data_IF_090210669863
#
_entry.id   IF_090210669863
#
_cell.length_a   1.000
_cell.length_b   1.000
_cell.length_c   1.000
_cell.angle_alpha   90.00
_cell.angle_beta   90.00
_cell.angle_gamma   90.00
#
_symmetry.space_group_name_H-M   'P 1'
#
loop_
_entity.id
_entity.type
_entity.pdbx_description
1 polymer ?
#
# COMPACT_ATOMS: atom_id res chain seq x y z
N UNK A 1 10.61 -4.35 -6.18
CA UNK A 1 9.96 -5.46 -5.28
C UNK A 1 8.31 -5.50 -5.86
N UNK A 2 8.02 -6.43 -5.98
CA UNK A 2 6.44 -6.51 -5.87
C UNK A 2 6.16 -6.63 -4.91
N UNK A 3 5.65 -5.70 -4.19
CA UNK A 3 4.80 -5.23 -2.53
C UNK A 3 2.91 -5.92 -3.05
N UNK A 4 2.48 -7.02 -2.55
CA UNK A 4 1.25 -7.44 -2.79
C UNK A 4 0.73 -7.07 -1.63
N UNK A 5 -0.58 -6.00 -1.69
CA UNK A 5 -1.04 -5.76 -0.99
C UNK A 5 -2.32 -6.15 -0.69
N UNK A 6 -2.50 -6.91 0.41
CA UNK A 6 -3.67 -7.90 0.75
C UNK A 6 -4.76 -7.20 1.66
N UNK A 7 -4.79 -5.79 1.62
CA UNK A 7 -6.16 -5.18 1.73
C UNK A 7 -6.97 -5.07 0.74
N UNK A 8 -6.61 -5.39 -0.76
CA UNK A 8 -7.54 -5.55 -1.68
C UNK A 8 -8.16 -6.52 -1.71
N UNK A 9 -7.80 -7.77 -0.95
CA UNK A 9 -8.54 -9.15 -1.60
C UNK A 9 -10.12 -9.27 -0.64
N UNK A 10 -10.79 -9.77 -1.55
CA UNK A 10 -12.47 -9.57 -0.85
C UNK A 10 -12.41 -11.13 -0.19
N UNK A 11 -12.52 -10.80 0.63
CA UNK A 11 -13.32 -11.77 1.83
C UNK A 11 -14.22 -12.94 1.12
N UNK A 12 -13.83 -14.25 1.27
CA UNK A 12 -14.02 -15.60 0.33
C UNK A 12 -14.54 -15.96 1.27
N UNK A 13 -16.17 -15.88 0.62
CA UNK A 13 -17.35 -16.64 1.75
C UNK A 13 -17.20 -17.83 1.69
N UNK A 14 -18.05 -18.47 2.94
CA UNK A 14 -18.34 -19.17 3.09
C UNK A 14 -19.08 -20.67 1.88
N UNK A 15 -19.28 -22.07 2.39
CA UNK A 15 -19.94 -22.68 1.02
C UNK A 15 -20.96 -22.48 0.81
N UNK A 16 -22.39 -22.32 1.95
CA UNK A 16 -23.31 -21.78 2.04
C UNK A 16 -23.62 -20.88 1.23
N UNK A 17 -22.91 -20.01 1.42
CA UNK A 17 -23.36 -18.16 1.15
C UNK A 17 -22.64 -18.41 -0.20
N UNK A 18 -21.95 -18.91 -0.58
CA UNK A 18 -21.41 -18.63 -1.91
C UNK A 18 -22.31 -19.15 -2.73
N UNK A 19 -23.49 -20.35 -2.37
CA UNK A 19 -24.30 -21.04 -3.18
C UNK A 19 -25.20 -20.03 -3.54
N UNK A 20 -25.52 -19.69 -2.17
CA UNK A 20 -26.74 -18.42 -1.98
C UNK A 20 -26.52 -17.29 -3.04
N UNK A 21 -25.26 -16.70 -2.75
CA UNK A 21 -24.95 -15.66 -4.04
C UNK A 21 -24.77 -15.99 -5.31
N UNK A 22 -24.39 -17.00 -5.76
CA UNK A 22 -24.62 -17.37 -6.95
C UNK A 22 -26.56 -17.68 -7.61
N UNK A 23 -27.02 -18.42 -6.92
CA UNK A 23 -28.28 -18.64 -6.67
C UNK A 23 -29.03 -17.48 -6.59
N UNK A 24 -29.00 -16.50 -5.98
CA UNK A 24 -29.74 -15.74 -6.03
C UNK A 24 -29.63 -14.34 -7.12
N UNK A 25 -28.36 -14.19 -7.38
CA UNK A 25 -27.83 -13.73 -8.58
C UNK A 25 -28.38 -14.26 -10.18
N UNK A 26 -28.54 -15.62 -10.07
CA UNK A 26 -29.13 -16.22 -10.92
C UNK A 26 -30.64 -15.75 -11.01
N UNK A 27 -31.21 -16.18 -10.53
CA UNK A 27 -32.61 -15.74 -10.38
C UNK A 27 -33.24 -14.61 -10.60
N UNK A 28 -32.20 -13.10 -9.92
CA UNK A 28 -32.13 -12.19 -10.38
C UNK A 28 -32.32 -11.36 -11.55
N UNK A 29 -31.18 -11.79 -12.42
CA UNK A 29 -30.42 -11.96 -13.41
C UNK A 29 -31.16 -12.73 -14.99
N UNK A 30 -32.02 -13.56 -14.64
CA UNK A 30 -32.26 -14.54 -15.56
C UNK A 30 -33.86 -14.18 -15.85
N UNK A 31 -34.98 -14.53 -16.50
CA UNK A 31 -35.87 -14.65 -16.46
C UNK A 31 -36.52 -15.99 -16.23
N UNK A 32 -37.88 -15.30 -15.02
CA UNK A 32 -38.22 -16.51 -13.77
C UNK A 32 -39.41 -17.68 -14.33
N UNK A 33 -40.90 -16.65 -15.56
CA UNK A 33 -41.86 -17.11 -15.80
C UNK A 33 -41.80 -18.14 -17.13
N UNK A 34 -42.46 -19.19 -17.03
CA UNK A 34 -42.10 -19.92 -18.19
C UNK A 34 -44.33 -20.71 -18.38
N UNK A 35 -44.35 -20.82 -19.56
CA UNK A 35 -45.52 -21.45 -19.66
C UNK A 35 -45.64 -22.87 -20.40
N UNK A 36 -46.57 -24.13 -19.90
CA UNK A 36 -46.59 -24.87 -20.71
C UNK A 36 -46.54 -24.68 -22.09
N UNK A 37 -47.32 -23.83 -23.10
CA UNK A 37 -48.40 -23.96 -23.57
C UNK A 37 -46.88 -23.59 -24.97
N UNK A 38 -45.85 -23.11 -24.41
CA UNK A 38 -44.58 -22.83 -25.63
C UNK A 38 -44.06 -23.67 -26.15
N UNK A 39 -43.13 -23.48 -27.16
CA UNK A 39 -42.38 -24.31 -28.03
C UNK A 39 -41.45 -24.87 -27.24
N UNK A 40 -41.00 -26.30 -27.28
CA UNK A 40 -39.93 -27.00 -26.56
C UNK A 40 -38.52 -25.78 -26.63
N UNK A 41 -38.38 -25.50 -28.04
CA UNK A 41 -37.75 -25.33 -28.09
C UNK A 41 -36.91 -23.77 -27.22
N UNK A 42 -38.00 -22.87 -26.98
CA UNK A 42 -38.04 -22.04 -26.09
C UNK A 42 -37.86 -22.46 -24.84
N UNK A 43 -38.49 -23.86 -24.07
CA UNK A 43 -38.26 -24.05 -23.07
C UNK A 43 -36.99 -24.40 -22.65
N UNK A 44 -36.76 -25.39 -23.51
CA UNK A 44 -35.06 -25.83 -23.34
C UNK A 44 -33.85 -24.49 -23.08
N UNK A 45 -33.95 -23.54 -24.70
CA UNK A 45 -33.32 -22.20 -24.01
C UNK A 45 -33.56 -21.24 -22.42
N UNK A 46 -34.33 -21.36 -22.08
CA UNK A 46 -35.06 -21.07 -20.72
C UNK A 46 -34.01 -21.60 -19.58
N UNK A 47 -33.81 -23.18 -19.45
CA UNK A 47 -33.07 -24.16 -18.51
C UNK A 47 -31.67 -23.83 -19.33
N UNK A 48 -31.12 -24.08 -20.43
CA UNK A 48 -30.25 -23.84 -20.94
C UNK A 48 -29.40 -22.54 -20.47
N UNK A 49 -30.07 -21.44 -20.66
CA UNK A 49 -29.47 -19.84 -20.34
C UNK A 49 -29.13 -19.84 -18.88
N UNK A 50 -29.80 -20.72 -17.79
CA UNK A 50 -29.73 -20.78 -16.05
C UNK A 50 -29.06 -21.69 -15.78
N UNK A 51 -28.31 -22.61 -16.22
CA UNK A 51 -27.61 -23.64 -16.40
C UNK A 51 -26.07 -23.01 -16.89
N UNK A 52 -26.20 -22.17 -17.90
CA UNK A 52 -24.76 -21.79 -18.32
C UNK A 52 -24.80 -20.34 -17.35
N UNK A 53 -25.61 -19.40 -16.96
CA UNK A 53 -24.91 -18.13 -16.14
C UNK A 53 -24.78 -18.58 -14.88
N UNK A 54 -25.24 -19.73 -14.39
CA UNK A 54 -24.70 -20.05 -13.03
C UNK A 54 -23.08 -20.74 -13.35
N UNK A 55 -22.85 -21.25 -13.87
CA UNK A 55 -21.81 -21.99 -14.56
C UNK A 55 -20.42 -20.96 -14.51
N UNK A 56 -21.40 -19.81 -15.86
CA UNK A 56 -20.28 -18.76 -15.84
C UNK A 56 -20.15 -17.96 -14.53
N UNK A 57 -21.15 -17.40 -13.77
CA UNK A 57 -20.58 -17.30 -12.59
C UNK A 57 -19.76 -17.43 -11.54
N UNK A 58 -20.22 -18.38 -11.25
CA UNK A 58 -19.32 -19.25 -10.35
C UNK A 58 -17.74 -19.71 -11.01
N UNK A 59 -17.65 -19.63 -12.34
CA UNK A 59 -16.49 -19.46 -12.79
C UNK A 59 -15.45 -18.17 -12.52
N UNK A 60 -16.18 -16.85 -12.99
CA UNK A 60 -16.29 -15.57 -12.46
C UNK A 60 -15.68 -14.85 -11.24
N UNK A 61 -16.01 -15.52 -9.91
CA UNK A 61 -16.06 -15.89 -8.44
C UNK A 61 -14.83 -16.56 -8.28
N UNK A 62 -14.78 -17.76 -8.74
CA UNK A 62 -13.03 -18.66 -8.65
C UNK A 62 -11.94 -18.25 -9.46
N UNK A 63 -12.02 -17.53 -10.28
CA UNK A 63 -11.26 -17.00 -11.10
C UNK A 63 -10.65 -15.77 -10.47
N UNK A 64 -11.71 -15.25 -10.00
CA UNK A 64 -11.47 -13.77 -9.15
C UNK A 64 -10.31 -14.30 -7.46
N UNK A 65 -11.34 -15.27 -7.21
CA UNK A 65 -10.28 -15.48 -6.06
C UNK A 65 -8.78 -16.24 -5.76
N UNK A 66 -8.29 -16.38 -7.53
CA UNK A 66 -7.33 -17.23 -7.73
C UNK A 66 -6.44 -16.25 -8.01
N UNK A 67 -7.44 -15.37 -8.91
CA UNK A 67 -6.02 -13.84 -9.26
C UNK A 67 -5.59 -13.00 -8.24
N UNK A 68 -6.75 -12.76 -7.37
CA UNK A 68 -6.55 -12.26 -5.59
C UNK A 68 -5.33 -12.07 -5.40
N UNK A 69 -5.16 -13.48 -5.07
CA UNK A 69 -4.23 -14.26 -3.95
C UNK A 69 -2.29 -14.34 -4.86
N UNK A 70 -1.77 -13.99 -3.86
CA UNK A 70 -0.51 -13.88 -4.46
C UNK A 70 -0.14 -15.80 -4.94
N UNK A 71 0.68 -15.73 -5.76
CA UNK A 71 1.35 -17.52 -6.18
C UNK A 71 2.35 -17.41 -5.02
N UNK A 72 2.97 -18.28 -4.26
CA UNK A 72 3.85 -18.58 -3.38
C UNK A 72 5.28 -18.64 -3.97
N UNK A 73 5.24 -19.48 -5.24
CA UNK A 73 6.26 -19.14 -6.27
C UNK A 73 6.69 -18.16 -6.41
N UNK A 74 6.60 -17.24 -7.05
CA UNK A 74 6.62 -16.12 -6.93
C UNK A 74 6.83 -14.93 -6.14
N UNK A 75 6.69 -15.05 -4.83
CA UNK A 75 6.76 -14.86 -3.62
C UNK A 75 8.27 -14.26 -2.96
N UNK A 76 8.81 -13.12 -3.22
CA UNK A 76 10.20 -13.09 -1.99
C UNK A 76 10.43 -13.31 -0.85
N UNK A 77 10.88 -14.30 -0.25
CA UNK A 77 11.56 -14.97 0.84
C UNK A 77 10.75 -13.72 1.94
N UNK A 78 11.16 -12.28 1.57
CA UNK A 78 10.46 -11.40 3.15
C UNK A 78 9.23 -10.61 2.48
N UNK A 79 7.49 -11.17 2.70
CA UNK A 79 6.85 -10.52 1.96
C UNK A 79 6.44 -9.04 3.25
N UNK A 80 7.31 -9.00 3.82
CA UNK A 80 7.26 -7.29 4.69
C UNK A 80 8.18 -6.85 3.72
N UNK A 81 7.26 -5.47 3.32
CA UNK A 81 7.10 -4.44 2.59
C UNK A 81 8.87 -3.77 3.75
N UNK A 82 9.82 -3.42 2.42
CA UNK A 82 11.38 -2.99 3.33
C UNK A 82 10.55 -1.89 4.10
N UNK A 83 11.65 -1.63 5.52
CA UNK A 83 11.21 -0.76 6.48
C UNK A 83 10.55 0.58 6.17
N UNK A 84 11.49 1.26 5.13
CA UNK A 84 11.73 2.66 4.43
C UNK A 84 10.42 2.95 3.77
N UNK A 85 9.36 1.76 3.22
CA UNK A 85 8.07 1.84 2.46
C UNK A 85 7.02 1.74 3.53
N UNK A 86 7.33 0.31 4.70
CA UNK A 86 6.36 0.32 5.23
C UNK A 86 5.60 1.47 6.08
N UNK A 87 4.22 1.43 6.74
CA UNK A 87 3.79 2.92 7.49
C UNK A 87 3.49 3.59 6.62
N UNK A 88 3.90 4.43 5.87
CA UNK A 88 3.52 5.59 4.90
C UNK A 88 2.16 5.11 4.32
N UNK A 89 0.85 5.88 4.52
CA UNK A 89 -0.38 5.66 3.67
C UNK A 89 -0.45 6.03 2.08
N UNK A 90 0.16 7.14 2.14
CA UNK A 90 0.17 7.86 1.19
C UNK A 90 1.58 8.19 0.95
N UNK A 91 1.79 8.44 -0.89
CA UNK A 91 3.09 8.67 -1.21
C UNK A 91 3.55 10.08 -0.89
N UNK A 92 3.09 11.13 -0.80
CA UNK A 92 3.18 12.49 -0.36
C UNK A 92 3.68 12.45 1.33
N UNK A 93 3.00 11.60 1.54
CA UNK A 93 3.80 11.41 3.28
C UNK A 93 5.43 10.80 3.15
N UNK A 94 5.20 9.70 2.64
CA UNK A 94 6.79 9.13 2.35
C UNK A 94 7.62 10.16 2.03
N UNK A 95 7.66 10.95 1.18
CA UNK A 95 8.08 11.65 0.48
C UNK A 95 8.62 12.65 0.65
N UNK A 96 7.70 13.19 2.23
CA UNK A 96 8.03 14.01 3.30
C UNK A 96 8.82 13.34 4.41
N UNK A 97 8.78 12.16 4.76
CA UNK A 97 9.52 11.54 5.79
C UNK A 97 10.99 11.84 4.86
N UNK A 98 11.10 11.06 3.95
CA UNK A 98 12.63 11.07 3.15
C UNK A 98 13.18 12.39 3.04
N UNK A 99 12.66 13.46 2.98
CA UNK A 99 12.90 14.94 3.11
C UNK A 99 13.45 15.33 3.94
N UNK A 100 12.32 14.82 5.55
CA UNK A 100 13.20 15.22 6.37
C UNK A 100 14.38 13.92 7.23
N UNK A 101 14.11 12.93 6.80
CA UNK A 101 15.56 12.22 6.99
C UNK A 101 16.63 12.77 6.46
N UNK A 102 16.93 12.98 5.24
CA UNK A 102 17.73 13.64 4.36
C UNK A 102 18.20 14.64 5.29
N UNK A 103 16.96 15.92 5.60
CA UNK A 103 17.83 17.23 5.92
C UNK A 103 18.38 17.01 7.86
N UNK A 104 18.03 15.86 8.47
CA UNK A 104 18.62 15.46 9.27
C UNK A 104 20.08 15.22 9.20
N UNK A 105 20.53 14.30 8.39
CA UNK A 105 21.37 13.68 8.18
C UNK A 105 22.87 14.88 7.57
N UNK A 106 22.19 15.61 7.15
CA UNK A 106 23.21 17.14 6.57
C UNK A 106 24.08 17.57 7.58
N UNK A 107 24.18 17.86 8.65
CA UNK A 107 25.22 18.03 9.74
C UNK A 107 25.90 16.90 9.91
N UNK A 108 25.59 15.78 9.89
CA UNK A 108 26.59 14.38 9.90
C UNK A 108 27.91 14.57 8.91
N UNK A 109 26.90 14.45 7.35
CA UNK A 109 27.62 14.75 6.10
C UNK A 109 28.68 15.71 6.14
N UNK A 110 28.06 16.76 6.28
CA UNK A 110 29.07 18.14 7.11
C UNK A 110 30.14 18.20 7.62
N UNK A 111 30.21 17.43 8.82
CA UNK A 111 31.12 16.98 9.90
C UNK A 111 32.54 15.79 9.36
N UNK A 112 31.80 14.80 8.18
CA UNK A 112 32.40 13.62 7.98
C UNK A 112 33.12 14.22 6.83
N UNK A 113 32.96 15.41 6.04
CA UNK A 113 33.61 15.71 4.84
C UNK A 113 34.49 16.43 5.45
N UNK A 114 34.14 17.24 6.44
CA UNK A 114 35.12 18.03 7.31
C UNK A 114 36.52 17.37 7.72
N UNK A 115 37.80 17.88 7.22
CA UNK A 115 39.02 17.35 7.47
C UNK A 115 39.75 17.43 8.69
N UNK A 116 40.81 16.54 8.87
CA UNK A 116 40.86 17.11 10.98
C UNK A 116 41.89 18.54 10.53
N UNK A 117 41.99 19.46 9.65
CA UNK A 117 42.32 20.45 9.99
C UNK A 117 41.38 21.79 9.84
N UNK A 118 39.95 21.00 9.35
CA UNK A 118 38.70 21.74 9.47
C UNK A 118 38.02 21.53 10.67
N UNK A 119 38.10 20.79 11.63
CA UNK A 119 37.93 20.50 13.21
C UNK A 119 38.27 21.48 13.92
N UNK A 120 37.79 22.55 13.63
CA UNK A 120 37.94 23.97 14.63
C UNK A 120 37.62 23.53 16.52
N UNK A 121 38.36 23.18 16.88
CA UNK A 121 38.51 23.10 18.35
C UNK A 121 38.77 24.64 18.44
N UNK A 122 37.87 25.62 18.50
CA UNK A 122 38.50 26.91 19.11
C UNK A 122 38.30 26.56 20.99
N UNK A 123 39.95 26.83 21.07
CA UNK A 123 40.27 26.63 22.42
C UNK A 123 39.14 27.78 23.39
N UNK A 124 38.00 27.18 23.86
CA UNK A 124 37.37 28.08 24.99
C UNK A 124 38.57 28.35 26.05
N UNK A 125 38.96 29.15 26.25
CA UNK A 125 39.68 29.78 27.79
C UNK A 125 38.68 29.42 28.46
N UNK A 126 39.52 29.10 29.66
CA UNK A 126 39.16 28.97 30.96
C UNK A 126 37.69 30.39 31.27
N UNK A 127 37.15 30.47 32.03
CA UNK A 127 35.40 31.19 32.04
C UNK A 127 36.26 32.88 33.26
N UNK A 128 37.15 32.40 33.69
CA UNK A 128 38.26 33.70 34.19
C UNK A 128 39.33 34.34 33.37
N UNK A 129 39.73 33.87 32.27
CA UNK A 129 39.74 34.40 31.32
C UNK A 129 39.12 35.10 30.38
N UNK A 130 38.21 35.00 30.57
CA UNK A 130 36.89 35.36 29.10
C UNK A 130 35.67 36.94 30.32
N UNK A 131 36.08 36.41 31.70
CA UNK A 131 35.41 37.75 32.42
C UNK A 131 36.33 38.92 32.49
N UNK A 132 35.60 40.02 31.75
CA UNK A 132 35.89 41.20 31.35
C UNK A 132 36.48 42.01 29.96
N UNK A 133 36.47 41.14 29.41
CA UNK A 133 36.87 41.14 27.63
C UNK A 133 36.00 41.50 27.06
N UNK A 134 36.32 42.57 26.80
CA UNK A 134 34.85 43.46 25.55
C UNK A 134 34.60 42.78 24.36
N UNK A 135 33.86 42.60 24.08
CA UNK A 135 33.14 41.29 23.05
C UNK A 135 33.73 42.62 21.72
N UNK A 136 34.03 42.19 20.50
CA UNK A 136 33.79 42.78 18.78
C UNK A 136 32.60 43.61 18.64
N UNK A 137 33.16 44.74 19.08
CA UNK A 137 31.64 45.88 19.39
C UNK A 137 31.05 46.41 17.73
N UNK A 138 30.08 45.92 17.60
CA UNK A 138 29.57 46.84 16.51
C UNK A 138 28.60 48.50 16.38
N UNK A 139 29.21 48.90 17.42
CA UNK A 139 28.54 50.15 17.86
C UNK A 139 29.16 51.18 17.44
N UNK A 140 29.11 51.86 16.22
CA UNK A 140 29.20 52.98 16.00
C UNK A 140 28.55 54.17 16.66
N UNK A 141 28.56 55.17 17.77
CA UNK A 141 28.37 56.47 18.40
C UNK A 141 29.00 57.39 18.18
N UNK A 142 28.60 58.20 16.88
CA UNK A 142 28.38 59.67 16.70
C UNK A 142 29.72 60.28 17.34
#
# INVERSE_FOLDING_TARGET
>A
MVVYNFKKIQTVPPASDFVDIILTRTQRKTPTVIHPTYAISRIRAFYMRKVKFTQQTCQEKLSQIIDDFPRLDDTPPSMVAPRDESGFRDEAMAEKSMKLMKKQQRQMNTMARAGEADRHATPKLAKWQNTGKRGNGSTNSR
#
